data_IF_521485060942
#
_entry.id   IF_521485060942
#
_cell.length_a   1.000
_cell.length_b   1.000
_cell.length_c   1.000
_cell.angle_alpha   90.00
_cell.angle_beta   90.00
_cell.angle_gamma   90.00
#
_symmetry.space_group_name_H-M   'P 1'
#
loop_
_entity.id
_entity.type
_entity.pdbx_description
1 polymer ?
#
# COMPACT_ATOMS: atom_id res chain seq x y z
N UNK A 1 -13.47 -6.96 -13.14
CA UNK A 1 -12.33 -7.70 -12.74
C UNK A 1 -11.81 -7.00 -11.75
N UNK A 2 -11.22 -8.07 -10.50
CA UNK A 2 -11.18 -7.29 -9.30
C UNK A 2 -9.63 -6.83 -8.97
N UNK A 3 -9.53 -6.30 -7.65
CA UNK A 3 -8.11 -5.52 -7.92
C UNK A 3 -6.80 -6.24 -8.26
N UNK A 4 -7.00 -7.47 -7.73
CA UNK A 4 -6.03 -8.12 -7.02
C UNK A 4 -5.61 -8.77 -8.83
N UNK A 5 -6.27 -9.08 -9.70
CA UNK A 5 -6.45 -9.61 -11.57
C UNK A 5 -6.11 -8.21 -11.90
N UNK A 6 -6.13 -6.96 -11.42
CA UNK A 6 -5.91 -5.71 -12.35
C UNK A 6 -3.96 -5.78 -11.81
N UNK A 7 -4.12 -5.59 -10.43
CA UNK A 7 -2.73 -5.37 -10.30
C UNK A 7 -1.82 -6.56 -11.01
N UNK A 8 -2.67 -7.74 -11.36
CA UNK A 8 -1.65 -9.22 -11.91
C UNK A 8 -1.51 -8.42 -13.41
N UNK A 9 -2.61 -7.55 -13.72
CA UNK A 9 -2.17 -7.71 -15.50
C UNK A 9 -1.05 -6.61 -15.81
N UNK A 10 -1.09 -5.61 -14.77
CA UNK A 10 -0.09 -3.71 -14.59
C UNK A 10 0.98 -4.65 -14.30
N UNK A 11 1.48 -5.39 -13.85
CA UNK A 11 2.55 -5.88 -13.81
C UNK A 11 3.05 -6.86 -14.69
N UNK A 12 2.19 -7.33 -15.41
CA UNK A 12 2.70 -8.12 -16.59
C UNK A 12 2.74 -7.12 -17.66
N UNK A 13 2.22 -6.47 -18.06
CA UNK A 13 2.54 -5.57 -19.15
C UNK A 13 3.76 -4.82 -19.68
N UNK A 14 4.61 -4.45 -21.05
CA UNK A 14 5.05 -3.81 -20.88
C UNK A 14 5.39 -2.54 -20.57
N UNK A 15 6.84 -2.29 -20.14
CA UNK A 15 6.76 -0.80 -19.69
C UNK A 15 6.89 -1.18 -18.17
N UNK A 16 6.98 0.79 -17.39
CA UNK A 16 7.47 0.10 -16.03
C UNK A 16 5.81 0.72 -15.43
N UNK A 17 4.98 0.14 -14.22
CA UNK A 17 4.55 0.38 -13.11
C UNK A 17 5.16 1.36 -12.51
N UNK A 18 4.40 2.84 -12.36
CA UNK A 18 4.39 3.46 -11.03
C UNK A 18 3.45 3.58 -10.13
N UNK A 19 4.02 3.25 -8.88
CA UNK A 19 2.87 2.84 -7.80
C UNK A 19 3.23 4.23 -6.62
N UNK A 20 2.79 5.13 -6.69
CA UNK A 20 3.28 6.18 -5.33
C UNK A 20 2.79 5.60 -4.37
N UNK A 21 3.76 5.89 -3.36
CA UNK A 21 3.61 5.89 -1.82
C UNK A 21 2.17 6.71 -1.09
N UNK A 22 1.77 6.02 -0.55
CA UNK A 22 0.94 6.69 0.74
C UNK A 22 0.99 5.52 2.25
N UNK A 23 0.98 6.58 2.87
CA UNK A 23 0.43 5.73 4.17
C UNK A 23 -0.86 6.01 4.92
N UNK A 24 -1.76 6.84 4.17
CA UNK A 24 -3.49 6.44 4.82
C UNK A 24 -4.49 7.01 3.84
N UNK A 25 -5.76 6.54 3.84
CA UNK A 25 -6.99 6.95 2.95
C UNK A 25 -6.72 8.13 2.19
N UNK A 26 -6.68 9.39 3.01
CA UNK A 26 -6.64 10.35 1.96
C UNK A 26 -5.36 10.72 0.79
N UNK A 27 -4.31 10.19 1.28
CA UNK A 27 -2.87 9.84 0.01
C UNK A 27 -3.83 8.69 -1.06
N UNK A 28 -3.96 8.15 -0.83
CA UNK A 28 -4.32 6.99 -1.54
C UNK A 28 -5.49 7.36 -2.56
N UNK A 29 -6.57 8.38 -2.14
CA UNK A 29 -7.77 8.66 -3.08
C UNK A 29 -6.50 10.24 -4.11
N UNK A 30 -5.83 10.37 -3.55
CA UNK A 30 -5.12 11.91 -4.19
C UNK A 30 -4.18 11.44 -4.81
N UNK A 31 -3.46 10.14 -4.92
CA UNK A 31 -2.97 9.34 -6.12
C UNK A 31 -4.16 8.80 -7.33
N UNK A 32 -4.90 8.22 -6.50
CA UNK A 32 -6.10 7.93 -7.46
C UNK A 32 -6.96 8.84 -8.55
N UNK A 33 -6.99 10.39 -8.03
CA UNK A 33 -7.44 11.26 -8.49
C UNK A 33 -6.62 11.84 -9.46
N UNK A 34 -5.42 11.73 -9.14
CA UNK A 34 -4.03 12.31 -10.24
C UNK A 34 -4.08 11.20 -11.56
N UNK A 35 -4.93 10.15 -11.29
CA UNK A 35 -4.67 8.81 -12.94
C UNK A 35 -3.95 8.84 -12.73
N UNK A 36 -3.18 7.41 -11.50
CA UNK A 36 -1.95 6.72 -11.47
C UNK A 36 -2.63 5.47 -11.25
N UNK A 37 -1.94 4.27 -11.97
CA UNK A 37 -3.07 2.75 -12.04
C UNK A 37 -2.93 2.32 -10.75
N UNK A 38 -2.35 2.19 -9.86
CA UNK A 38 -1.79 2.01 -8.62
C UNK A 38 -1.42 2.67 -7.73
N UNK A 39 -1.61 2.19 -6.25
CA UNK A 39 -0.67 3.38 -4.99
C UNK A 39 -0.30 1.67 -4.13
N UNK A 40 0.61 2.52 -3.87
CA UNK A 40 1.69 1.66 -2.82
C UNK A 40 1.77 2.34 -1.51
N UNK A 41 1.63 1.35 0.06
CA UNK A 41 1.37 1.16 1.02
C UNK A 41 2.62 1.23 1.44
N UNK A 42 3.00 2.28 1.96
CA UNK A 42 4.61 2.87 2.08
C UNK A 42 5.01 2.61 3.62
N UNK A 43 5.58 1.13 4.40
CA UNK A 43 5.91 0.73 5.89
C UNK A 43 6.28 1.55 6.77
N UNK A 44 7.41 2.34 6.01
CA UNK A 44 7.96 3.81 6.71
C UNK A 44 7.24 4.74 6.60
N UNK A 45 5.97 5.55 6.11
CA UNK A 45 5.25 6.43 6.13
C UNK A 45 3.97 5.92 7.17
N UNK A 46 3.71 4.89 7.14
CA UNK A 46 2.56 4.58 8.16
C UNK A 46 3.18 4.29 9.50
N UNK A 47 4.32 3.50 9.59
CA UNK A 47 5.00 3.92 10.88
C UNK A 47 5.07 4.97 11.89
N UNK A 48 5.67 6.61 11.01
CA UNK A 48 5.36 7.68 11.40
C UNK A 48 4.98 8.24 11.39
N UNK A 49 3.32 7.89 10.42
CA UNK A 49 2.39 8.56 10.67
C UNK A 49 1.44 8.31 11.81
N UNK A 50 1.05 6.89 12.18
CA UNK A 50 0.19 6.08 13.08
C UNK A 50 1.28 6.19 14.64
N UNK A 51 2.25 5.71 14.42
CA UNK A 51 3.13 5.82 15.91
C UNK A 51 4.11 6.65 15.99
N UNK A 52 4.62 7.85 14.98
CA UNK A 52 5.75 8.36 15.43
C UNK A 52 7.04 7.92 15.38
N UNK A 53 7.35 6.60 14.96
CA UNK A 53 8.01 5.99 14.92
C UNK A 53 8.53 5.54 14.03
N UNK A 54 10.08 4.88 14.05
CA UNK A 54 10.82 4.94 12.44
C UNK A 54 10.59 3.57 12.13
N UNK A 55 10.83 3.27 10.49
CA UNK A 55 10.64 1.50 10.25
C UNK A 55 11.56 0.84 10.82
N UNK A 56 11.19 0.49 11.59
CA UNK A 56 12.33 -0.79 12.40
C UNK A 56 11.00 -1.63 12.89
N UNK A 57 9.98 -2.31 11.73
CA UNK A 57 9.58 -3.20 12.53
C UNK A 57 8.42 -3.12 13.92
N UNK A 58 8.22 -2.10 14.55
CA UNK A 58 7.79 -2.08 15.49
C UNK A 58 6.02 -1.99 15.65
N UNK A 59 5.70 -1.74 14.51
CA UNK A 59 3.98 -2.00 14.02
C UNK A 59 3.96 -3.51 14.32
N UNK A 60 2.80 -3.99 14.60
CA UNK A 60 2.44 -5.54 14.28
C UNK A 60 1.64 -5.72 12.92
N UNK A 61 1.50 -6.86 12.47
CA UNK A 61 0.83 -7.21 11.41
C UNK A 61 -0.43 -7.14 11.63
N UNK A 62 -0.88 -7.09 12.70
CA UNK A 62 -2.77 -6.39 12.74
C UNK A 62 -2.81 -4.73 12.27
N UNK A 63 -1.73 -4.24 12.74
CA UNK A 63 -1.62 -3.18 12.44
C UNK A 63 -1.50 -2.56 11.13
N UNK A 64 -0.77 -3.25 10.53
CA UNK A 64 -0.60 -2.60 9.53
C UNK A 64 -1.71 -3.80 8.20
N UNK A 65 -2.06 -4.52 8.65
CA UNK A 65 -3.25 -4.96 7.69
C UNK A 65 -4.24 -4.18 7.90
N UNK A 66 -4.57 -3.76 9.12
CA UNK A 66 -5.94 -2.77 9.61
C UNK A 66 -5.58 -1.53 8.62
N UNK A 67 -4.44 -1.12 8.72
CA UNK A 67 -4.53 0.65 7.78
C UNK A 67 -4.14 0.07 6.20
N UNK A 68 -4.01 -1.01 5.88
CA UNK A 68 -4.56 -1.69 4.44
C UNK A 68 -5.34 -1.66 4.44
N UNK A 69 -6.02 -2.37 4.97
CA UNK A 69 -7.88 -2.57 4.56
C UNK A 69 -8.63 -0.89 4.62
N UNK A 70 -8.26 -0.01 5.71
CA UNK A 70 -8.86 1.15 5.39
C UNK A 70 -8.05 2.06 3.94
N UNK A 71 -7.16 2.09 3.44
CA UNK A 71 -6.74 2.54 2.25
C UNK A 71 -7.40 2.01 1.17
N UNK A 72 -7.03 0.05 1.13
CA UNK A 72 -7.75 0.02 -0.39
C UNK A 72 -8.91 0.16 -0.72
N UNK A 73 -9.72 0.22 1.05
CA UNK A 73 -11.13 0.75 0.45
C UNK A 73 -11.95 2.04 0.54
N UNK A 74 -10.93 2.71 0.17
CA UNK A 74 -11.11 4.04 -0.21
C UNK A 74 -10.88 4.40 -1.25
N UNK A 75 -9.97 3.58 -2.59
CA UNK A 75 -9.96 3.54 -3.70
C UNK A 75 -10.55 1.99 -4.42
N UNK A 76 -10.26 2.94 -5.73
CA UNK A 76 -10.71 1.47 -7.05
C UNK A 76 -9.70 0.67 -7.54
N UNK A 77 -8.26 1.57 -7.64
CA UNK A 77 -7.20 1.21 -8.13
C UNK A 77 -6.37 0.04 -6.93
N UNK A 78 -5.69 -0.82 -7.57
CA UNK A 78 -4.83 -1.79 -7.31
C UNK A 78 -3.66 -1.02 -5.61
N UNK A 79 -3.65 -1.81 -4.62
CA UNK A 79 -2.71 -1.29 -3.50
C UNK A 79 -1.75 -2.77 -3.38
N UNK A 80 -0.50 -1.74 -3.52
CA UNK A 80 0.76 -2.73 -2.98
C UNK A 80 0.59 -2.50 -1.48
N UNK A 81 1.15 -3.52 -0.92
CA UNK A 81 1.60 -3.07 0.60
C UNK A 81 3.03 -3.48 0.73
N UNK A 82 3.53 -2.83 1.99
CA UNK A 82 4.50 -3.39 2.53
C UNK A 82 4.24 -4.09 3.69
N UNK A 83 4.92 -5.63 3.76
CA UNK A 83 4.84 -6.61 4.59
C UNK A 83 6.48 -6.86 5.40
N UNK A 84 7.31 -5.88 5.26
CA UNK A 84 8.73 -5.99 5.99
C UNK A 84 8.91 -7.86 5.17
N UNK A 85 9.14 -8.33 7.02
CA UNK A 85 9.67 -9.75 6.15
C UNK A 85 8.53 -10.95 6.17
N UNK A 86 7.13 -10.31 6.27
CA UNK A 86 6.06 -10.96 6.50
C UNK A 86 5.32 -11.20 7.34
N UNK A 87 6.30 -10.75 9.14
CA UNK A 87 5.89 -10.47 9.71
C UNK A 87 6.10 -11.85 10.59
N UNK A 88 6.39 -13.01 10.29
CA UNK A 88 6.26 -14.65 11.03
C UNK A 88 7.75 -14.27 11.02
N UNK A 89 7.60 -16.04 11.64
CA UNK A 89 9.59 -16.40 11.92
C UNK A 89 9.99 -17.50 10.58
N UNK A 90 11.26 -17.58 10.67
CA UNK A 90 12.12 -18.16 9.45
C UNK A 90 11.33 -19.83 9.61
#
# INVERSE_FOLDING_TARGET
MDKRSKLRQLLTRPGILIAPGCHDALGARIIEEAGFAAAYMTGNGVSASMAGVPDAGLLTMTEMVDQARRIASAIEIPLLCDADTGYGGI
#
